data_IF_974143054179
#
_entry.id   IF_974143054179
#
_cell.length_a   1.000
_cell.length_b   1.000
_cell.length_c   1.000
_cell.angle_alpha   90.00
_cell.angle_beta   90.00
_cell.angle_gamma   90.00
#
_symmetry.space_group_name_H-M   'P 1'
#
loop_
_entity.id
_entity.type
_entity.pdbx_description
1 polymer ?
#
# COMPACT_ATOMS: atom_id res chain seq x y z
N UNK A 1 -9.83 12.55 69.41
CA UNK A 1 -10.22 12.14 67.93
C UNK A 1 -10.83 14.05 67.30
N UNK A 2 -9.90 14.23 66.77
CA UNK A 2 -9.92 15.81 66.59
C UNK A 2 -11.08 15.97 64.93
N UNK A 3 -12.37 16.86 65.21
CA UNK A 3 -11.64 18.52 64.67
C UNK A 3 -12.37 18.03 63.29
N UNK A 4 -12.94 19.05 62.69
CA UNK A 4 -14.13 19.96 63.39
C UNK A 4 -14.70 20.80 61.90
N UNK A 5 -16.03 21.32 61.44
CA UNK A 5 -16.12 22.46 60.82
C UNK A 5 -15.94 23.34 59.46
N UNK A 6 -16.62 23.86 58.62
CA UNK A 6 -18.12 24.65 58.54
C UNK A 6 -18.30 24.98 57.49
N UNK A 7 -19.38 25.15 57.05
CA UNK A 7 -19.94 26.09 55.67
C UNK A 7 -19.46 27.29 55.24
N UNK A 8 -20.20 27.58 54.11
CA UNK A 8 -20.81 29.09 53.65
C UNK A 8 -21.69 29.25 52.68
N UNK A 9 -22.44 29.39 52.45
CA UNK A 9 -23.95 30.10 51.67
C UNK A 9 -23.30 31.04 51.16
N UNK A 10 -23.66 31.38 49.64
CA UNK A 10 -24.49 32.49 49.61
C UNK A 10 -25.09 32.52 47.63
N UNK A 11 -26.34 33.33 47.94
CA UNK A 11 -26.98 32.76 46.92
C UNK A 11 -26.86 34.43 45.98
N UNK A 12 -27.91 34.89 44.86
CA UNK A 12 -28.83 35.11 43.68
C UNK A 12 -29.06 35.10 42.57
N UNK A 13 -30.17 34.32 41.71
CA UNK A 13 -30.95 34.92 41.98
C UNK A 13 -31.18 36.30 40.75
N UNK A 14 -31.87 35.67 39.57
CA UNK A 14 -33.08 36.42 38.78
C UNK A 14 -33.37 35.38 37.77
N UNK A 15 -34.47 35.24 37.50
CA UNK A 15 -35.36 34.54 36.63
C UNK A 15 -36.17 35.66 35.93
N UNK A 16 -36.61 35.67 34.83
CA UNK A 16 -38.18 35.57 34.19
C UNK A 16 -38.58 35.11 32.88
N UNK A 17 -39.61 34.19 33.33
CA UNK A 17 -40.54 33.54 31.74
C UNK A 17 -41.26 33.98 31.24
N UNK A 18 -41.05 33.54 29.97
CA UNK A 18 -41.97 33.89 29.18
C UNK A 18 -42.60 32.99 28.00
N UNK A 19 -43.58 31.85 27.91
CA UNK A 19 -44.16 30.81 27.48
C UNK A 19 -45.33 31.62 26.70
N UNK A 20 -45.24 31.26 25.25
CA UNK A 20 -46.55 31.67 24.56
C UNK A 20 -46.27 30.47 22.69
N UNK A 21 -46.95 30.44 22.39
CA UNK A 21 -46.99 28.96 21.50
C UNK A 21 -47.50 29.75 19.62
N UNK A 22 -47.43 28.68 19.03
CA UNK A 22 -48.00 28.46 17.76
C UNK A 22 -48.10 29.29 16.74
N UNK A 23 -47.20 28.87 15.47
CA UNK A 23 -47.09 28.44 14.21
C UNK A 23 -48.08 29.58 12.83
N UNK A 24 -47.03 29.56 11.95
CA UNK A 24 -47.36 29.85 10.70
C UNK A 24 -46.38 30.18 9.95
N UNK A 25 -46.14 30.11 8.54
CA UNK A 25 -45.43 30.19 7.32
C UNK A 25 -45.54 31.54 6.85
N UNK A 26 -44.33 32.15 6.18
CA UNK A 26 -44.67 32.45 4.62
C UNK A 26 -42.96 32.96 4.57
N UNK A 27 -42.93 32.74 3.14
CA UNK A 27 -41.48 32.89 2.45
C UNK A 27 -41.06 34.22 2.33
N UNK A 28 -39.47 34.53 2.55
CA UNK A 28 -38.92 34.77 1.02
C UNK A 28 -37.85 35.32 0.75
N UNK A 29 -37.63 34.35 0.02
CA UNK A 29 -35.83 34.19 -0.26
C UNK A 29 -35.36 35.74 -0.81
N UNK A 30 -33.79 35.51 -1.01
CA UNK A 30 -32.82 36.24 -1.23
C UNK A 30 -31.61 36.97 -0.58
N UNK A 31 -30.79 36.42 -0.25
CA UNK A 31 -29.80 37.06 -0.51
C UNK A 31 -28.35 36.43 -1.42
N UNK A 32 -28.30 36.51 -2.22
CA UNK A 32 -26.87 36.20 -3.05
C UNK A 32 -25.98 37.11 -3.37
N UNK A 33 -24.79 35.99 -3.00
CA UNK A 33 -23.57 36.47 -3.62
C UNK A 33 -22.17 35.65 -3.10
N UNK A 34 -21.91 34.63 -3.05
CA UNK A 34 -20.14 34.70 -3.93
C UNK A 34 -20.13 33.00 -5.38
N UNK A 35 -19.94 34.10 -6.03
CA UNK A 35 -19.88 33.22 -7.12
C UNK A 35 -18.70 32.87 -7.46
N UNK A 36 -17.92 31.62 -7.55
CA UNK A 36 -16.58 30.84 -7.84
C UNK A 36 -16.30 29.46 -7.27
N UNK A 37 -17.06 28.65 -8.40
CA UNK A 37 -16.77 27.22 -8.67
C UNK A 37 -17.66 26.73 -9.64
N UNK A 38 -17.66 26.80 -10.46
CA UNK A 38 -18.77 26.88 -11.62
C UNK A 38 -17.76 25.63 -12.52
N UNK A 39 -17.42 24.58 -12.57
CA UNK A 39 -16.96 23.46 -13.19
C UNK A 39 -16.69 22.16 -12.01
N UNK A 40 -17.98 22.01 -11.50
CA UNK A 40 -17.90 20.26 -10.84
C UNK A 40 -19.49 20.20 -11.21
N UNK A 41 -20.30 20.44 -12.52
CA UNK A 41 -21.72 19.78 -12.72
C UNK A 41 -21.75 18.87 -13.90
N UNK A 42 -20.81 17.71 -13.96
CA UNK A 42 -21.32 17.02 -14.92
C UNK A 42 -20.88 15.47 -14.44
N UNK A 43 -21.62 15.10 -13.47
CA UNK A 43 -21.56 14.12 -12.57
C UNK A 43 -23.44 13.42 -11.88
N UNK A 44 -23.99 14.55 -12.48
CA UNK A 44 -25.90 13.94 -12.02
C UNK A 44 -26.48 13.28 -13.09
N UNK A 45 -26.21 12.58 -13.98
CA UNK A 45 -27.11 12.11 -15.26
C UNK A 45 -26.91 10.69 -15.78
N UNK A 46 -26.66 9.72 -14.47
CA UNK A 46 -27.20 8.41 -15.69
C UNK A 46 -27.51 7.02 -14.30
N UNK A 47 -28.54 7.93 -13.68
CA UNK A 47 -29.37 7.42 -12.97
C UNK A 47 -30.52 6.58 -13.83
N UNK A 48 -30.26 5.47 -15.12
CA UNK A 48 -31.05 4.51 -15.58
C UNK A 48 -30.71 4.13 -16.76
N UNK A 49 -29.37 3.06 -16.79
CA UNK A 49 -29.16 1.84 -17.33
C UNK A 49 -28.59 1.09 -16.58
N UNK A 50 -29.39 0.18 -16.45
CA UNK A 50 -29.25 -1.37 -16.34
C UNK A 50 -29.01 -2.48 -17.25
N UNK A 51 -27.43 -2.31 -18.69
CA UNK A 51 -27.06 -2.83 -18.96
C UNK A 51 -25.81 -2.75 -19.34
N UNK A 52 -24.82 -2.11 -18.07
CA UNK A 52 -23.42 -2.11 -18.68
C UNK A 52 -22.03 -2.55 -17.83
N UNK A 53 -22.15 -4.04 -18.19
CA UNK A 53 -21.39 -4.41 -17.15
C UNK A 53 -19.99 -4.57 -18.08
N UNK A 54 -19.83 -4.57 -19.14
CA UNK A 54 -19.19 -5.00 -19.80
C UNK A 54 -18.17 -3.58 -20.32
N UNK A 55 -18.35 -1.93 -20.08
CA UNK A 55 -17.69 -1.10 -19.99
C UNK A 55 -17.14 -0.69 -19.02
N UNK A 56 -16.85 -1.04 -17.97
CA UNK A 56 -16.03 -0.54 -16.51
C UNK A 56 -14.94 -0.90 -16.74
N UNK A 57 -14.78 -2.38 -17.15
CA UNK A 57 -13.69 -3.19 -17.58
C UNK A 57 -12.56 -2.07 -18.60
N UNK A 58 -12.96 -1.55 -19.21
CA UNK A 58 -12.11 -0.59 -20.48
C UNK A 58 -11.89 0.72 -19.96
N UNK A 59 -12.41 1.57 -19.15
CA UNK A 59 -12.15 3.04 -18.44
C UNK A 59 -11.28 3.04 -17.38
N UNK A 60 -11.51 1.55 -16.35
CA UNK A 60 -10.35 1.25 -15.29
C UNK A 60 -8.55 1.17 -15.82
N UNK A 61 -8.92 0.64 -17.25
CA UNK A 61 -7.36 0.05 -17.78
C UNK A 61 -6.59 1.12 -18.36
N UNK A 62 -6.95 2.60 -18.41
CA UNK A 62 -5.84 3.27 -19.15
C UNK A 62 -5.49 4.76 -18.41
N UNK A 63 -5.95 4.54 -16.74
CA UNK A 63 -5.00 5.07 -15.58
C UNK A 63 -4.58 4.17 -14.42
N UNK A 64 -3.91 3.12 -14.64
CA UNK A 64 -3.39 2.16 -13.73
C UNK A 64 -2.38 1.80 -13.99
N UNK A 65 -1.38 3.05 -15.00
CA UNK A 65 -0.25 2.09 -15.88
C UNK A 65 0.62 2.57 -14.33
N UNK A 66 0.62 2.74 -13.19
CA UNK A 66 1.39 2.89 -11.87
C UNK A 66 1.09 2.25 -10.85
N UNK A 67 -0.30 1.49 -10.54
CA UNK A 67 -0.78 0.85 -9.59
C UNK A 67 -0.46 -0.79 -9.44
N UNK A 68 0.17 -1.07 -9.04
CA UNK A 68 0.89 -2.46 -8.61
C UNK A 68 -0.02 -3.59 -7.96
N UNK A 69 -0.91 -3.89 -8.31
CA UNK A 69 -2.09 -4.80 -7.25
C UNK A 69 -2.13 -6.12 -7.58
N UNK A 70 -3.01 -6.95 -7.52
CA UNK A 70 -3.23 -8.14 -7.64
C UNK A 70 -3.42 -8.83 -8.96
N UNK A 71 -3.47 -8.01 -10.21
CA UNK A 71 -3.26 -8.49 -11.36
C UNK A 71 -1.90 -8.72 -12.07
N UNK A 72 -0.68 -7.99 -11.29
CA UNK A 72 0.43 -7.84 -11.42
C UNK A 72 1.26 -8.89 -10.94
N UNK A 73 1.08 -9.74 -10.97
CA UNK A 73 1.43 -11.20 -10.43
C UNK A 73 2.14 -12.07 -11.42
N UNK A 74 1.91 -12.01 -12.22
CA UNK A 74 1.78 -13.04 -13.35
C UNK A 74 3.42 -12.80 -13.85
N UNK A 75 4.91 -13.51 -13.78
CA UNK A 75 6.10 -13.84 -14.16
C UNK A 75 6.09 -14.18 -15.91
N UNK A 76 5.23 -14.79 -16.19
CA UNK A 76 5.25 -15.07 -17.03
C UNK A 76 4.89 -13.94 -18.63
N UNK A 77 4.31 -12.62 -17.87
CA UNK A 77 3.92 -11.76 -18.80
C UNK A 77 5.19 -10.76 -18.64
N UNK A 78 5.97 -10.55 -18.07
CA UNK A 78 7.22 -10.40 -18.06
C UNK A 78 8.14 -10.42 -18.95
N UNK A 79 8.73 -9.58 -20.01
CA UNK A 79 9.57 -9.72 -21.14
C UNK A 79 11.37 -10.07 -20.35
N UNK A 80 11.53 -11.12 -20.65
CA UNK A 80 13.19 -11.30 -20.35
C UNK A 80 14.18 -9.88 -20.45
N UNK A 81 13.81 -8.93 -21.52
CA UNK A 81 14.46 -7.92 -21.43
C UNK A 81 14.03 -6.50 -20.90
N UNK A 82 12.58 -6.70 -20.12
CA UNK A 82 12.10 -5.94 -18.80
C UNK A 82 12.82 -6.26 -17.44
N UNK A 83 13.33 -7.47 -17.11
CA UNK A 83 14.24 -7.94 -16.09
C UNK A 83 15.18 -7.43 -16.21
N UNK A 84 16.10 -8.19 -17.47
CA UNK A 84 17.41 -6.66 -18.06
C UNK A 84 17.49 -5.46 -17.70
N UNK A 85 16.72 -5.24 -18.16
CA UNK A 85 16.64 -3.56 -18.20
C UNK A 85 16.24 -2.96 -15.84
N UNK A 86 15.49 -3.98 -15.77
CA UNK A 86 15.46 -3.75 -14.19
C UNK A 86 16.84 -4.27 -13.75
N UNK A 87 17.19 -5.06 -13.60
CA UNK A 87 18.98 -5.08 -13.09
C UNK A 87 19.61 -4.17 -13.33
N UNK A 88 19.67 -3.81 -14.38
CA UNK A 88 20.73 -3.06 -15.12
C UNK A 88 20.77 -1.40 -15.25
N UNK A 89 19.68 -0.68 -14.87
CA UNK A 89 19.14 0.46 -14.99
C UNK A 89 18.86 0.85 -13.50
N UNK A 90 17.98 0.18 -12.54
CA UNK A 90 17.42 0.25 -11.17
C UNK A 90 18.74 0.34 -10.03
N UNK A 91 18.90 1.35 -9.21
CA UNK A 91 19.27 1.38 -7.85
C UNK A 91 18.44 1.65 -7.15
N UNK A 92 18.11 0.68 -6.46
CA UNK A 92 17.23 0.74 -4.97
C UNK A 92 17.59 0.87 -3.82
N UNK A 93 16.84 1.73 -2.94
CA UNK A 93 16.88 1.89 -1.32
C UNK A 93 14.85 1.47 -0.87
N UNK A 94 15.62 0.05 -0.57
CA UNK A 94 14.02 -0.10 0.12
C UNK A 94 14.39 -0.29 2.05
N UNK A 95 13.25 0.49 2.98
CA UNK A 95 13.08 0.12 4.34
C UNK A 95 12.13 -0.30 4.73
N UNK A 96 12.59 -1.05 5.38
CA UNK A 96 11.16 -1.80 6.22
C UNK A 96 11.54 -2.15 7.89
N UNK A 97 10.41 -3.28 8.28
CA UNK A 97 10.47 -4.02 9.72
C UNK A 97 9.27 -5.28 8.76
N UNK A 98 8.85 -5.87 9.85
CA UNK A 98 8.58 -7.56 9.69
C UNK A 98 7.37 -7.42 8.04
N UNK A 99 6.63 -6.66 7.82
CA UNK A 99 5.23 -6.84 6.76
C UNK A 99 5.98 -6.95 5.89
N UNK A 100 7.13 -5.57 5.76
CA UNK A 100 8.00 -5.23 4.12
C UNK A 100 8.81 -6.13 4.51
N UNK A 101 9.50 -7.32 5.07
CA UNK A 101 10.07 -8.24 4.64
C UNK A 101 9.77 -9.20 4.00
N UNK A 102 8.55 -8.94 3.72
CA UNK A 102 7.85 -9.89 2.91
C UNK A 102 8.11 -10.19 1.09
N UNK A 103 8.52 -8.79 1.19
CA UNK A 103 8.65 -8.55 -0.06
C UNK A 103 10.15 -9.43 -0.63
N UNK A 104 11.15 -9.02 0.61
CA UNK A 104 12.45 -9.31 0.30
C UNK A 104 12.23 -11.25 0.31
N UNK A 105 11.51 -11.59 1.37
CA UNK A 105 11.33 -13.19 1.31
C UNK A 105 10.92 -13.67 -0.44
N UNK A 106 10.06 -12.74 -0.92
CA UNK A 106 9.64 -13.22 -1.76
C UNK A 106 10.06 -12.85 -3.15
N UNK A 107 11.25 -12.25 -2.84
CA UNK A 107 12.54 -12.14 -3.99
C UNK A 107 13.54 -13.47 -3.67
N UNK A 108 13.92 -13.75 -2.63
CA UNK A 108 15.07 -14.63 -1.91
C UNK A 108 14.10 -16.54 -2.55
N UNK A 109 12.75 -16.36 -2.81
CA UNK A 109 12.13 -17.60 -3.22
C UNK A 109 12.28 -17.38 -4.73
N UNK A 110 11.81 -16.91 -5.69
CA UNK A 110 12.17 -16.77 -6.77
C UNK A 110 13.18 -16.50 -7.13
N UNK A 111 14.70 -16.20 -6.63
CA UNK A 111 16.09 -16.47 -6.84
C UNK A 111 16.29 -17.66 -6.77
N UNK A 112 15.78 -18.15 -5.47
CA UNK A 112 15.94 -19.30 -5.17
C UNK A 112 15.35 -20.88 -6.36
N UNK A 113 14.12 -20.30 -6.66
CA UNK A 113 13.46 -21.67 -7.45
C UNK A 113 14.24 -21.95 -8.82
N UNK A 114 14.28 -23.20 -8.68
CA UNK A 114 15.27 -24.38 -9.52
C UNK A 114 14.75 -24.14 -11.09
N UNK A 115 13.78 -23.51 -11.15
CA UNK A 115 12.73 -23.48 -12.77
C UNK A 115 13.51 -22.69 -12.86
N UNK A 116 13.41 -21.18 -12.53
CA UNK A 116 14.20 -19.97 -13.06
C UNK A 116 15.54 -19.86 -13.15
N UNK A 117 16.23 -20.97 -12.76
CA UNK A 117 17.96 -21.14 -13.18
C UNK A 117 18.53 -19.67 -12.67
N UNK A 118 18.22 -18.93 -11.50
CA UNK A 118 18.74 -17.94 -10.85
C UNK A 118 18.69 -16.38 -11.87
N UNK A 119 17.38 -16.24 -12.43
CA UNK A 119 16.78 -15.50 -13.46
C UNK A 119 15.92 -14.16 -12.75
N UNK A 120 15.46 -14.33 -11.72
CA UNK A 120 14.95 -13.31 -10.95
C UNK A 120 16.11 -13.13 -9.68
N UNK A 121 17.28 -12.94 -9.49
CA UNK A 121 17.78 -12.62 -8.38
C UNK A 121 18.22 -11.38 -7.98
N UNK A 122 18.50 -10.96 -6.95
CA UNK A 122 18.57 -9.50 -6.47
C UNK A 122 20.10 -9.86 -5.46
N UNK A 123 21.00 -8.03 -5.32
CA UNK A 123 21.60 -8.44 -4.72
C UNK A 123 21.68 -7.04 -3.54
N UNK A 124 21.45 -7.10 -2.27
CA UNK A 124 21.83 -5.82 -1.17
C UNK A 124 22.75 -5.30 -1.36
N UNK A 125 23.79 -5.58 -1.95
CA UNK A 125 25.21 -4.76 -2.18
C UNK A 125 25.33 -3.83 -3.64
N UNK A 126 24.42 -3.96 -4.43
CA UNK A 126 24.69 -3.74 -5.65
C UNK A 126 25.87 -3.99 -6.53
N UNK A 127 26.47 -5.20 -6.59
CA UNK A 127 27.51 -5.69 -6.97
C UNK A 127 28.19 -7.14 -7.74
N UNK A 128 26.64 -7.63 -7.61
CA UNK A 128 26.60 -8.37 -9.13
C UNK A 128 25.98 -7.81 -10.09
N UNK A 129 26.35 -7.45 -11.13
CA UNK A 129 25.64 -6.86 -12.58
C UNK A 129 24.96 -7.50 -13.14
N UNK A 130 24.59 -8.82 -12.78
CA UNK A 130 23.42 -9.72 -13.17
C UNK A 130 22.25 -9.98 -12.28
N UNK A 131 22.19 -9.54 -10.95
CA UNK A 131 21.15 -9.53 -10.14
C UNK A 131 20.35 -7.77 -10.14
N UNK A 132 19.31 -7.59 -9.71
CA UNK A 132 18.59 -6.63 -9.21
C UNK A 132 19.61 -5.57 -8.32
N UNK A 133 19.86 -4.61 -8.34
CA UNK A 133 20.57 -3.48 -7.26
C UNK A 133 18.91 -3.65 -6.22
N UNK A 134 19.55 -3.83 -4.78
CA UNK A 134 18.23 -3.96 -4.11
C UNK A 134 18.93 -3.19 -2.42
N UNK A 135 18.99 -2.37 -2.02
CA UNK A 135 19.78 -2.16 -0.65
C UNK A 135 18.71 -2.25 0.35
N UNK A 136 18.75 -3.27 0.63
CA UNK A 136 17.76 -3.66 2.15
C UNK A 136 18.10 -2.76 3.42
N UNK A 137 17.26 -2.20 3.89
CA UNK A 137 17.48 -1.58 5.00
C UNK A 137 19.07 -0.40 4.68
N UNK A 138 18.39 0.13 3.73
CA UNK A 138 19.71 1.08 2.54
C UNK A 138 19.23 2.54 3.05
N UNK A 139 18.46 2.91 3.99
CA UNK A 139 18.39 4.13 4.24
C UNK A 139 18.83 4.38 5.57
N UNK A 140 19.70 5.25 6.04
CA UNK A 140 19.93 5.19 7.29
C UNK A 140 18.89 5.99 8.06
N UNK A 141 18.71 5.88 8.99
CA UNK A 141 17.61 6.22 10.06
C UNK A 141 17.71 6.03 11.64
N UNK A 142 17.42 6.54 12.60
CA UNK A 142 16.79 5.69 13.80
C UNK A 142 15.48 5.16 13.55
N UNK A 143 14.93 5.35 12.41
CA UNK A 143 13.29 4.96 12.66
C UNK A 143 12.85 3.66 11.50
N UNK A 144 13.02 2.81 11.74
CA UNK A 144 12.71 1.59 10.95
C UNK A 144 12.22 1.35 9.80
N UNK A 145 10.83 2.24 9.43
CA UNK A 145 9.71 1.59 9.24
C UNK A 145 8.80 3.10 8.99
N UNK A 146 7.80 3.38 7.76
CA UNK A 146 6.38 3.93 8.43
C UNK A 146 5.71 3.91 9.44
N UNK A 147 5.69 3.18 10.06
CA UNK A 147 5.25 2.82 11.33
C UNK A 147 5.77 3.43 12.49
N UNK A 148 6.77 4.43 12.55
CA UNK A 148 7.59 4.74 13.55
C UNK A 148 7.73 6.18 12.89
N UNK A 149 7.48 7.13 13.82
CA UNK A 149 8.07 8.73 13.53
C UNK A 149 6.69 9.53 12.74
N UNK A 150 5.67 9.22 13.21
CA UNK A 150 4.95 10.02 12.65
C UNK A 150 4.20 10.88 13.04
N UNK A 151 5.35 12.03 13.47
CA UNK A 151 5.38 13.25 13.74
C UNK A 151 6.41 14.27 13.29
N UNK A 152 5.78 15.32 12.40
CA UNK A 152 5.86 16.31 11.84
C UNK A 152 7.23 17.18 12.41
N UNK A 153 8.09 17.70 12.20
CA UNK A 153 9.06 19.21 12.34
C UNK A 153 8.45 20.21 12.44
N UNK A 154 9.37 20.99 12.65
CA UNK A 154 9.07 22.56 11.84
C UNK A 154 8.82 23.15 11.07
N UNK A 155 9.13 21.91 10.02
CA UNK A 155 8.84 22.01 8.42
C UNK A 155 8.17 21.39 7.77
N UNK A 156 6.90 20.30 8.68
CA UNK A 156 6.15 19.36 8.23
C UNK A 156 6.77 18.63 7.29
N UNK A 157 7.67 17.59 7.84
CA UNK A 157 8.79 16.89 7.85
C UNK A 157 8.52 15.46 9.26
N UNK A 158 8.25 14.57 7.96
CA UNK A 158 8.50 13.21 9.58
C UNK A 158 9.88 12.53 9.09
N UNK A 159 10.65 12.33 10.22
CA UNK A 159 12.02 11.42 10.24
C UNK A 159 12.09 10.74 8.77
N UNK A 160 11.19 10.08 8.33
CA UNK A 160 11.44 9.33 7.60
C UNK A 160 11.87 9.95 6.10
N UNK A 161 11.75 11.08 5.97
CA UNK A 161 11.83 12.08 4.57
C UNK A 161 13.17 12.75 5.10
N UNK A 162 13.57 13.03 6.02
CA UNK A 162 14.73 13.65 6.69
C UNK A 162 16.04 12.65 6.74
N UNK A 163 15.65 11.26 6.64
CA UNK A 163 16.71 10.38 6.36
C UNK A 163 16.64 10.02 5.06
N UNK A 164 15.33 9.84 4.41
CA UNK A 164 15.78 10.07 2.77
C UNK A 164 16.54 11.06 1.83
N UNK A 165 16.06 12.31 2.92
CA UNK A 165 16.92 13.09 2.15
C UNK A 165 18.05 13.13 2.53
N UNK A 166 18.76 12.88 3.80
CA UNK A 166 20.67 12.83 4.01
C UNK A 166 20.77 11.35 3.35
N UNK A 167 20.37 10.44 2.68
CA UNK A 167 20.82 9.75 2.20
C UNK A 167 21.08 10.29 0.53
N UNK A 168 19.71 10.60 0.40
CA UNK A 168 19.79 11.24 -1.37
C UNK A 168 21.17 12.53 -1.47
N UNK A 169 20.93 13.11 -0.55
CA UNK A 169 22.20 13.75 -0.64
C UNK A 169 23.55 13.39 -0.16
N UNK A 170 23.90 12.55 0.11
CA UNK A 170 25.27 11.83 0.30
C UNK A 170 26.13 11.75 -0.66
N UNK A 171 27.19 12.27 -0.71
CA UNK A 171 28.31 11.94 -1.73
C UNK A 171 28.75 10.61 -2.05
N UNK A 172 28.25 10.18 -3.38
CA UNK A 172 28.32 8.81 -3.96
C UNK A 172 27.15 7.89 -4.01
N UNK A 173 25.91 8.91 -3.68
CA UNK A 173 24.53 8.15 -3.83
C UNK A 173 23.46 9.02 -4.79
N UNK A 174 24.36 9.58 -5.75
CA UNK A 174 23.33 10.13 -6.92
C UNK A 174 23.09 8.84 -8.00
N UNK A 175 23.56 7.82 -8.20
CA UNK A 175 22.94 6.78 -8.61
C UNK A 175 21.63 5.70 -8.15
N UNK A 176 21.59 6.33 -6.76
CA UNK A 176 19.76 5.91 -6.09
C UNK A 176 19.12 6.31 -7.46
N UNK A 177 18.10 5.58 -7.48
CA UNK A 177 16.82 5.87 -8.58
C UNK A 177 15.44 5.71 -8.32
N UNK A 178 14.96 4.61 -7.27
CA UNK A 178 14.05 3.91 -6.76
C UNK A 178 14.09 4.17 -4.95
N UNK A 179 13.28 4.79 -4.34
CA UNK A 179 13.09 5.14 -2.73
C UNK A 179 12.09 4.40 -2.74
N UNK A 180 11.92 3.78 -2.01
CA UNK A 180 10.74 2.84 -0.73
C UNK A 180 10.95 2.60 0.57
N UNK A 181 9.65 3.21 0.83
CA UNK A 181 9.54 2.66 2.58
C UNK A 181 7.83 1.88 2.45
N UNK A 182 7.82 1.06 3.67
CA UNK A 182 7.36 0.33 3.87
C UNK A 182 6.64 0.87 5.13
N UNK A 183 5.13 0.42 5.60
CA UNK A 183 4.56 -0.07 6.49
C UNK A 183 4.41 -1.01 7.19
N UNK A 184 5.04 -1.29 8.91
CA UNK A 184 4.39 -2.41 9.16
C UNK A 184 2.93 -2.39 9.77
N UNK A 185 2.25 -1.34 10.13
CA UNK A 185 1.19 -1.31 10.04
C UNK A 185 0.57 0.22 9.58
N UNK A 186 -0.45 0.70 9.40
CA UNK A 186 -0.99 1.93 9.33
C UNK A 186 -2.10 2.35 9.99
N UNK A 187 -2.14 1.49 10.60
CA UNK A 187 -3.79 1.75 11.57
C UNK A 187 -3.26 3.10 12.65
N UNK A 188 -4.12 3.98 12.69
CA UNK A 188 -4.13 5.20 13.33
C UNK A 188 -3.17 5.77 13.14
N UNK A 189 -2.77 5.74 11.99
CA UNK A 189 -1.22 6.91 11.26
C UNK A 189 -2.21 7.85 10.49
N UNK A 190 -1.31 8.97 9.95
CA UNK A 190 -1.96 10.36 9.03
C UNK A 190 -1.87 9.92 8.23
N UNK A 191 -2.50 9.37 6.91
CA UNK A 191 -2.42 8.77 5.61
C UNK A 191 -2.10 9.64 5.30
N UNK A 192 -2.61 11.12 5.16
CA UNK A 192 -2.65 12.75 4.42
C UNK A 192 -1.37 13.06 4.55
N UNK A 193 -0.60 13.04 5.77
CA UNK A 193 0.56 13.39 6.07
C UNK A 193 1.69 12.29 5.31
N UNK A 194 1.79 11.47 5.17
CA UNK A 194 2.45 10.32 4.06
C UNK A 194 2.36 10.96 3.19
N UNK A 195 1.07 11.10 2.20
CA UNK A 195 1.15 11.82 0.96
C UNK A 195 1.90 12.71 1.13
N UNK A 196 1.47 13.69 1.71
CA UNK A 196 2.15 15.10 1.20
C UNK A 196 3.67 14.97 1.58
N UNK A 197 3.98 14.26 2.67
CA UNK A 197 5.69 14.01 2.77
C UNK A 197 6.17 13.17 1.23
N UNK A 198 5.51 12.82 0.84
CA UNK A 198 5.90 11.85 -0.05
C UNK A 198 6.05 12.96 -1.48
N UNK A 199 5.02 13.55 -2.09
CA UNK A 199 4.86 14.83 -3.04
C UNK A 199 6.52 15.98 -2.57
N UNK A 200 6.52 15.99 -1.48
CA UNK A 200 7.60 17.10 -0.81
C UNK A 200 8.68 16.49 -2.00
N UNK A 201 9.49 15.29 -1.08
CA UNK A 201 10.34 13.83 -2.15
C UNK A 201 10.55 14.52 -3.31
N UNK A 202 9.50 13.80 -3.74
CA UNK A 202 9.24 13.83 -5.34
C UNK A 202 9.21 15.51 -6.16
N UNK A 203 9.02 16.26 -5.39
CA UNK A 203 9.59 17.74 -6.14
C UNK A 203 10.95 17.84 -5.82
N UNK A 204 11.60 17.41 -5.04
CA UNK A 204 12.93 17.59 -4.61
C UNK A 204 13.43 17.42 -4.70
N UNK A 205 13.61 15.59 -5.47
CA UNK A 205 14.13 14.67 -6.30
C UNK A 205 13.33 14.27 -7.26
N UNK A 206 13.76 14.94 -8.65
CA UNK A 206 12.71 14.98 -9.53
C UNK A 206 13.50 13.71 -10.23
N UNK A 207 14.64 13.17 -10.44
CA UNK A 207 15.51 12.05 -10.91
C UNK A 207 15.05 10.95 -10.33
N UNK A 208 14.47 10.72 -9.54
CA UNK A 208 14.23 9.42 -8.31
C UNK A 208 12.61 8.89 -8.30
N UNK A 209 12.15 7.78 -8.96
CA UNK A 209 11.32 7.58 -8.59
C UNK A 209 10.77 7.28 -7.15
N UNK A 210 10.08 7.52 -6.45
CA UNK A 210 9.42 7.14 -4.99
C UNK A 210 7.87 6.61 -5.14
N UNK A 211 7.93 5.53 -4.61
CA UNK A 211 7.26 4.53 -4.43
C UNK A 211 6.12 4.51 -3.17
N UNK A 212 4.68 4.49 -3.47
CA UNK A 212 3.95 4.50 -2.90
C UNK A 212 3.46 3.20 -2.57
N UNK A 213 3.06 2.93 -1.09
CA UNK A 213 2.57 1.92 -0.73
C UNK A 213 1.35 1.95 0.55
N UNK A 214 0.52 1.41 0.44
CA UNK A 214 -0.33 0.78 1.57
C UNK A 214 -0.10 -0.22 2.30
N UNK A 215 -0.54 -0.50 2.79
CA UNK A 215 -0.37 -0.99 4.93
C UNK A 215 -1.03 -2.65 4.26
N UNK A 216 -1.43 -3.49 5.68
CA UNK A 216 -1.62 -4.84 5.27
C UNK A 216 -2.88 -4.67 5.94
N UNK A 217 -3.53 -5.82 6.03
CA UNK A 217 -5.00 -5.95 6.33
C UNK A 217 -4.79 -6.76 7.77
N UNK A 218 -5.61 -5.95 9.17
CA UNK A 218 -5.37 -5.95 10.29
C UNK A 218 -6.86 -6.92 11.06
N UNK A 219 -7.65 -7.70 10.44
CA UNK A 219 -9.00 -8.07 10.51
C UNK A 219 -10.28 -6.91 10.75
N UNK A 220 -9.85 -6.05 10.72
CA UNK A 220 -10.72 -4.65 10.85
C UNK A 220 -11.81 -4.55 9.60
N UNK A 221 -12.03 -5.43 8.78
CA UNK A 221 -12.70 -5.23 6.97
C UNK A 221 -12.46 -3.85 6.32
N UNK A 222 -13.64 -3.49 6.22
CA UNK A 222 -13.77 -1.94 5.43
C UNK A 222 -13.89 -0.90 5.87
N UNK A 223 -13.58 -0.74 7.23
CA UNK A 223 -13.65 0.61 7.90
C UNK A 223 -13.11 1.80 6.65
N UNK A 224 -14.18 2.88 7.11
CA UNK A 224 -13.90 4.28 6.59
C UNK A 224 -13.55 5.22 7.71
N UNK A 225 -13.70 4.60 8.97
CA UNK A 225 -13.62 6.20 10.19
C UNK A 225 -11.86 6.27 9.60
N UNK A 226 -11.59 7.81 9.73
CA UNK A 226 -10.48 8.63 9.49
C UNK A 226 -9.23 7.72 10.49
N UNK A 227 -8.09 7.41 9.68
CA UNK A 227 -7.06 6.95 10.18
C UNK A 227 -7.28 5.46 10.38
N UNK A 228 -7.97 4.88 10.20
CA UNK A 228 -8.07 3.09 10.13
C UNK A 228 -7.75 2.64 8.83
N UNK A 229 -7.01 2.04 8.79
CA UNK A 229 -6.35 0.48 8.22
C UNK A 229 -6.95 1.03 6.61
N UNK A 230 -8.19 0.65 6.65
CA UNK A 230 -8.97 0.64 4.65
C UNK A 230 -9.24 1.81 4.36
N UNK A 231 -9.43 2.86 5.18
CA UNK A 231 -9.75 4.11 4.98
C UNK A 231 -7.68 4.70 4.37
N UNK A 232 -7.19 4.42 5.43
CA UNK A 232 -5.89 4.88 4.95
C UNK A 232 -5.23 4.51 3.69
N UNK A 233 -5.75 3.11 3.25
CA UNK A 233 -5.28 2.89 2.23
C UNK A 233 -6.33 3.26 1.23
N UNK A 234 -7.50 3.44 0.60
CA UNK A 234 -8.06 4.64 -0.10
C UNK A 234 -7.70 5.30 -0.07
N UNK A 235 -7.01 6.05 0.75
CA UNK A 235 -6.69 7.40 0.51
C UNK A 235 -5.20 7.53 -0.42
N UNK A 236 -4.32 6.53 -0.07
CA UNK A 236 -3.12 6.71 -0.62
C UNK A 236 -3.30 5.98 -1.95
N UNK A 237 -4.40 4.95 -2.46
CA UNK A 237 -4.72 4.54 -3.88
C UNK A 237 -5.06 5.88 -4.57
N UNK A 238 -6.84 6.96 -3.84
CA UNK A 238 -7.17 7.53 -4.82
C UNK A 238 -6.02 8.95 -4.70
N UNK A 239 -5.13 9.19 -4.43
CA UNK A 239 -3.90 9.93 -4.20
C UNK A 239 -2.96 9.32 -5.62
N UNK A 240 -2.76 8.44 -5.50
CA UNK A 240 -1.47 8.05 -6.48
C UNK A 240 -2.56 7.29 -7.83
N UNK A 241 -3.76 7.40 -7.86
CA UNK A 241 -4.46 7.46 -8.65
C UNK A 241 -4.45 8.81 -9.69
N UNK A 242 -4.95 10.17 -8.52
CA UNK A 242 -5.33 11.07 -8.70
C UNK A 242 -3.77 11.87 -9.54
N UNK A 243 -2.74 11.62 -9.11
CA UNK A 243 -1.24 12.12 -9.48
C UNK A 243 -0.51 11.16 -10.68
N UNK A 244 -0.55 10.20 -10.60
CA UNK A 244 0.00 9.29 -11.66
C UNK A 244 1.39 9.14 -10.32
N UNK A 245 1.11 8.60 -9.35
CA UNK A 245 2.10 7.89 -8.75
C UNK A 245 2.10 6.22 -8.95
N UNK A 246 3.57 5.64 -8.73
CA UNK A 246 3.53 4.65 -8.48
C UNK A 246 3.20 3.75 -7.03
N UNK A 247 2.19 3.04 -7.32
CA UNK A 247 1.56 2.64 -6.02
C UNK A 247 2.32 1.53 -6.08
N UNK A 248 2.95 0.25 -4.81
CA UNK A 248 2.67 -0.89 -4.99
C UNK A 248 1.65 -1.36 -3.84
N UNK A 249 0.22 -2.03 -3.62
CA UNK A 249 -0.65 -1.74 -3.46
C UNK A 249 -0.86 -3.16 -2.23
N UNK A 250 0.16 -2.99 -1.70
CA UNK A 250 0.15 -4.22 -0.97
C UNK A 250 -1.12 -4.88 -0.04
N UNK A 251 -2.08 -3.85 0.30
CA UNK A 251 -3.13 -4.39 0.59
C UNK A 251 -4.08 -4.97 -0.14
N UNK A 252 -4.30 -4.72 -1.58
CA UNK A 252 -5.23 -5.79 -2.61
C UNK A 252 -4.83 -6.58 -2.84
N UNK A 253 -2.79 -6.64 -3.20
CA UNK A 253 -2.28 -7.86 -3.09
C UNK A 253 -2.75 -8.91 -2.14
N UNK A 254 -2.65 -8.80 -0.78
CA UNK A 254 -3.75 -9.43 0.17
C UNK A 254 -4.68 -9.98 0.16
N UNK A 255 -5.88 -8.59 -0.40
CA UNK A 255 -7.12 -8.93 -0.43
C UNK A 255 -7.35 -9.99 -1.41
N UNK A 256 -6.59 -10.74 -2.23
CA UNK A 256 -7.02 -11.38 -3.43
C UNK A 256 -6.28 -12.57 -4.04
N UNK A 257 -7.35 -13.89 -4.14
CA UNK A 257 -6.20 -14.89 -4.11
C UNK A 257 -5.95 -14.74 -5.72
N UNK A 258 -5.36 -16.09 -6.44
CA UNK A 258 -4.65 -15.68 -7.64
C UNK A 258 -5.71 -15.87 -8.55
N UNK A 259 -6.86 -16.43 -7.94
CA UNK A 259 -8.38 -16.10 -9.08
C UNK A 259 -8.77 -15.20 -9.52
N UNK A 260 -8.48 -14.45 -8.20
CA UNK A 260 -9.24 -12.70 -7.95
C UNK A 260 -10.34 -12.92 -7.11
N UNK A 261 -10.45 -13.99 -6.14
CA UNK A 261 -11.62 -13.96 -4.83
C UNK A 261 -11.12 -12.80 -4.57
N UNK A 262 -12.10 -11.97 -3.89
CA UNK A 262 -11.78 -10.93 -3.18
C UNK A 262 -12.12 -11.09 -1.49
N UNK A 263 -11.29 -10.59 -0.18
CA UNK A 263 -11.80 -11.52 0.94
C UNK A 263 -11.78 -9.87 1.75
N UNK A 264 -11.31 -9.29 1.94
CA UNK A 264 -11.08 -7.47 3.08
C UNK A 264 -12.38 -7.68 3.56
N UNK A 265 -13.48 -7.76 2.62
CA UNK A 265 -14.99 -7.74 3.18
C UNK A 265 -15.35 -9.00 4.52
N UNK A 266 -14.98 -9.93 4.13
CA UNK A 266 -14.75 -11.09 5.41
C UNK A 266 -14.02 -10.73 6.73
N UNK A 267 -13.70 -9.90 6.92
CA UNK A 267 -12.26 -9.46 7.83
C UNK A 267 -10.93 -10.12 7.43
N UNK A 268 -10.34 -10.09 6.59
CA UNK A 268 -8.93 -10.69 6.52
C UNK A 268 -8.05 -10.50 7.26
N UNK A 269 -6.72 -11.21 7.88
CA UNK A 269 -5.98 -11.19 8.19
C UNK A 269 -4.19 -11.01 7.54
N UNK A 270 -3.53 -10.41 8.60
CA UNK A 270 -1.88 -10.50 7.45
C UNK A 270 -1.76 -11.80 7.35
N UNK A 271 -2.48 -12.72 7.77
CA UNK A 271 -2.10 -14.05 7.49
C UNK A 271 -2.58 -14.69 6.60
N UNK A 272 -3.22 -14.23 5.67
CA UNK A 272 -4.31 -14.54 4.80
C UNK A 272 -5.62 -15.34 4.92
N UNK A 273 -5.72 -15.18 6.46
CA UNK A 273 -7.06 -15.57 7.28
C UNK A 273 -8.22 -14.59 6.92
N UNK A 274 -9.32 -15.63 6.95
CA UNK A 274 -10.51 -14.55 6.64
C UNK A 274 -11.57 -14.96 7.91
N UNK A 275 -13.01 -14.50 7.98
CA UNK A 275 -14.06 -14.78 8.53
C UNK A 275 -14.66 -15.93 7.58
N UNK A 276 -14.28 -17.43 8.00
CA UNK A 276 -14.70 -18.57 7.00
C UNK A 276 -13.06 -19.35 6.69
N UNK A 277 -12.32 -19.21 7.00
CA UNK A 277 -11.24 -19.82 6.84
C UNK A 277 -9.89 -18.95 5.92
N UNK A 278 -8.80 -19.72 5.21
CA UNK A 278 -7.64 -19.34 4.71
C UNK A 278 -7.59 -19.13 3.73
N UNK A 279 -7.20 -18.01 2.50
CA UNK A 279 -7.64 -18.19 1.37
C UNK A 279 -6.31 -19.08 0.99
N UNK A 280 -5.48 -19.08 1.34
CA UNK A 280 -4.27 -19.28 0.82
C UNK A 280 -4.12 -21.14 0.89
N UNK A 281 -4.56 -21.28 2.01
CA UNK A 281 -5.36 -23.28 2.41
C UNK A 281 -5.96 -23.46 0.96
N UNK A 282 -6.96 -22.81 1.26
CA UNK A 282 -8.31 -23.21 0.40
C UNK A 282 -7.64 -23.71 -1.26
N UNK A 283 -6.76 -22.29 -1.66
CA UNK A 283 -6.65 -22.16 -3.13
C UNK A 283 -5.16 -23.14 -3.21
N UNK A 284 -4.62 -23.10 -2.57
CA UNK A 284 -3.31 -24.52 -2.64
C UNK A 284 -3.56 -25.66 -3.01
N UNK A 285 -5.15 -26.14 -2.49
CA UNK A 285 -5.64 -27.09 -1.66
C UNK A 285 -6.42 -27.96 -3.32
N UNK A 286 -6.68 -26.78 -4.02
CA UNK A 286 -7.49 -26.85 -4.88
C UNK A 286 -6.57 -26.92 -6.29
N UNK A 287 -5.28 -25.56 -6.33
CA UNK A 287 -4.29 -25.67 -7.00
C UNK A 287 -3.16 -26.17 -6.85
N UNK A 288 -2.63 -27.69 -6.41
CA UNK A 288 -1.68 -28.37 -5.82
C UNK A 288 -0.45 -28.20 -6.63
N UNK A 289 -0.47 -28.39 -8.12
CA UNK A 289 0.46 -28.39 -9.30
C UNK A 289 0.53 -26.65 -9.88
N UNK A 290 0.38 -26.03 -9.29
CA UNK A 290 0.18 -24.33 -9.72
C UNK A 290 1.55 -24.17 -9.38
N UNK A 291 2.24 -23.39 -10.53
CA UNK A 291 3.77 -22.67 -10.05
C UNK A 291 3.84 -21.65 -8.50
N UNK A 292 2.19 -21.34 -8.40
CA UNK A 292 2.72 -20.89 -7.18
C UNK A 292 2.83 -21.52 -6.10
N UNK A 293 1.50 -22.85 -6.28
CA UNK A 293 1.59 -23.80 -4.93
C UNK A 293 2.96 -24.58 -4.89
N UNK A 294 3.86 -24.99 -6.06
CA UNK A 294 4.85 -25.14 -5.90
C UNK A 294 5.92 -24.44 -5.04
N UNK A 295 5.88 -23.12 -5.72
CA UNK A 295 6.75 -22.07 -5.18
C UNK A 295 6.80 -21.82 -3.73
N UNK A 296 5.28 -22.16 -2.74
CA UNK A 296 4.95 -21.68 -1.52
C UNK A 296 5.44 -23.04 -0.75
N UNK A 297 5.04 -24.28 -1.50
CA UNK A 297 5.38 -25.73 -0.64
C UNK A 297 6.66 -26.16 -0.88
N UNK A 298 6.75 -26.53 -2.06
CA UNK A 298 8.30 -27.03 -2.34
C UNK A 298 7.98 -28.46 -2.98
N UNK A 299 6.87 -28.26 -2.79
CA UNK A 299 6.25 -29.87 -3.09
C UNK A 299 6.82 -30.77 -4.19
N UNK A 300 7.36 -31.50 -4.46
CA UNK A 300 8.10 -32.13 -5.89
C UNK A 300 9.01 -32.00 -6.23
N UNK A 301 9.32 -30.78 -5.85
CA UNK A 301 10.51 -29.55 -6.75
C UNK A 301 12.00 -29.94 -6.05
N UNK A 302 12.82 -30.28 -6.72
CA UNK A 302 13.79 -31.35 -6.83
C UNK A 302 15.04 -30.30 -5.21
N UNK A 303 15.63 -29.99 -4.61
CA UNK A 303 16.29 -28.97 -3.65
C UNK A 303 15.88 -27.83 -3.55
N UNK A 304 14.09 -27.65 -3.67
CA UNK A 304 14.04 -26.46 -3.11
C UNK A 304 12.69 -26.88 -2.39
N UNK A 305 12.95 -26.58 -0.89
CA UNK A 305 12.05 -26.91 0.16
C UNK A 305 10.81 -25.88 0.56
N UNK A 306 10.33 -24.80 -0.54
CA UNK A 306 9.43 -24.13 -0.69
C UNK A 306 9.61 -22.22 0.04
N UNK A 307 8.67 -21.71 -0.15
CA UNK A 307 8.74 -20.42 0.52
C UNK A 307 8.49 -20.50 2.24
N UNK A 308 9.58 -20.15 3.13
CA UNK A 308 9.91 -20.04 4.51
C UNK A 308 10.39 -18.91 4.98
N UNK A 309 9.66 -18.38 6.15
CA UNK A 309 9.57 -17.34 6.70
C UNK A 309 9.06 -15.80 6.61
N UNK A 310 8.31 -16.04 5.60
CA UNK A 310 6.86 -14.92 5.46
C UNK A 310 6.43 -14.17 6.40
N UNK A 311 6.88 -13.26 7.49
CA UNK A 311 6.86 -12.52 8.77
C UNK A 311 5.44 -12.06 8.60
N UNK A 312 4.58 -12.64 9.36
CA UNK A 312 3.23 -12.62 9.96
C UNK A 312 2.09 -13.55 9.15
N UNK A 313 3.01 -13.98 7.97
CA UNK A 313 2.09 -15.15 6.75
C UNK A 313 2.90 -16.71 6.77
N UNK A 314 3.38 -17.32 8.11
CA UNK A 314 4.00 -17.95 7.55
C UNK A 314 3.24 -19.33 8.80
N UNK A 315 1.95 -19.54 9.07
CA UNK A 315 1.34 -20.72 10.27
C UNK A 315 -0.20 -19.54 9.59
N UNK A 316 -0.90 -20.61 8.76
CA UNK A 316 -0.57 -21.85 8.18
C UNK A 316 0.43 -21.66 7.26
N UNK A 317 1.27 -22.86 7.04
CA UNK A 317 2.27 -22.72 5.99
C UNK A 317 2.02 -22.36 4.61
N UNK A 318 0.69 -22.34 4.15
CA UNK A 318 0.17 -22.01 3.20
C UNK A 318 0.19 -20.48 2.61
N UNK A 319 0.11 -20.35 3.85
CA UNK A 319 0.35 -17.98 4.38
C UNK A 319 1.31 -17.59 3.40
N UNK A 320 2.71 -18.55 3.47
CA UNK A 320 3.85 -18.41 2.82
C UNK A 320 3.36 -17.71 1.26
N UNK A 321 2.61 -18.28 0.72
CA UNK A 321 1.51 -17.48 -0.65
C UNK A 321 1.93 -15.91 -0.94
N UNK A 322 1.54 -15.25 0.61
CA UNK A 322 1.59 -14.15 0.26
C UNK A 322 2.63 -13.47 -0.27
N UNK A 323 4.33 -14.06 0.49
CA UNK A 323 5.36 -13.38 0.29
C UNK A 323 5.33 -13.89 -1.91
N UNK A 324 5.03 -14.89 -1.89
CA UNK A 324 5.58 -15.37 -3.67
C UNK A 324 4.70 -14.36 -4.08
N UNK A 325 3.81 -14.20 -4.08
CA UNK A 325 2.58 -12.96 -4.76
C UNK A 325 3.05 -11.98 -4.97
N UNK A 326 3.59 -11.44 -3.98
CA UNK A 326 4.14 -10.21 -3.43
C UNK A 326 5.45 -9.76 -4.21
N UNK A 327 6.17 -10.93 -4.26
CA UNK A 327 7.72 -10.73 -4.82
C UNK A 327 7.42 -10.81 -6.08
N UNK A 328 6.31 -11.67 -6.78
CA UNK A 328 6.35 -11.63 -8.43
C UNK A 328 5.32 -10.41 -8.88
N UNK A 329 4.90 -9.61 -7.84
CA UNK A 329 4.62 -7.71 -8.02
C UNK A 329 5.38 -7.30 -8.10
N UNK A 330 6.46 -7.12 -7.15
CA UNK A 330 7.62 -6.70 -7.14
C UNK A 330 8.24 -6.07 -8.74
N UNK A 331 8.15 -7.21 -8.80
CA UNK A 331 9.59 -8.23 -10.17
C UNK A 331 8.55 -7.14 -11.28
N UNK A 332 7.23 -7.03 -11.28
CA UNK A 332 6.64 -6.59 -12.35
C UNK A 332 6.82 -5.01 -12.45
N UNK A 333 6.62 -4.48 -11.19
CA UNK A 333 6.53 -3.09 -10.72
C UNK A 333 8.08 -2.84 -11.48
N UNK A 334 9.13 -3.14 -10.74
CA UNK A 334 10.40 -2.67 -11.36
C UNK A 334 10.82 -2.92 -12.75
N UNK A 335 10.48 -4.22 -13.66
CA UNK A 335 10.18 -3.97 -15.10
C UNK A 335 9.85 -2.94 -15.90
N UNK A 336 8.32 -2.58 -14.68
CA UNK A 336 7.98 -1.08 -15.18
C UNK A 336 8.38 -0.30 -15.19
N UNK A 337 9.25 0.21 -13.79
CA UNK A 337 9.91 0.94 -13.66
C UNK A 337 11.00 1.12 -14.57
N UNK A 338 12.11 0.39 -15.02
CA UNK A 338 12.64 0.14 -16.16
C UNK A 338 12.62 0.31 -17.94
N UNK A 339 10.68 0.76 -17.53
CA UNK A 339 10.38 1.59 -18.96
C UNK A 339 9.88 0.51 -19.70
N UNK A 340 9.42 -0.75 -18.93
CA UNK A 340 7.92 -1.66 -19.67
C UNK A 340 6.65 -0.90 -19.76
N UNK A 341 6.52 -0.91 -20.30
CA UNK A 341 5.30 0.06 -20.65
C UNK A 341 4.02 -1.38 -20.12
N UNK A 342 3.93 -2.71 -19.82
CA UNK A 342 2.91 -3.72 -18.76
C UNK A 342 2.07 -3.89 -19.90
N UNK A 343 2.47 -4.03 -20.93
CA UNK A 343 1.57 -4.94 -22.07
C UNK A 343 2.76 -6.01 -22.48
N UNK A 344 2.01 -7.17 -22.55
CA UNK A 344 2.43 -8.63 -22.97
C UNK A 344 2.97 -7.93 -24.55
N UNK A 345 3.85 -8.29 -25.27
CA UNK A 345 4.47 -8.74 -26.13
C UNK A 345 3.64 -9.75 -27.21
N UNK A 346 2.76 -8.98 -27.87
CA UNK A 346 1.56 -9.65 -28.80
C UNK A 346 2.31 -10.84 -29.64
#
# INVERSE_FOLDING_TARGET
MKHLLLAYLIAALASTMGCSDDSSSSNNANNANNTNNANNVNNVNNVNNVNNVNNVNNVNNVNNGFVIDHTNTNLALIPEAAITAAKTSLHIVYQHTSHGSQLVTGLDSLAAYPAYNSFYTWDDSGTDVNALDLDDYGIPGEYPDLSTGDMEDENGDTPWVVDTRTLLNTEGNEHINVVWWSWCSINTHDAQRYVDNMEKLISEYPGVTFVFMTGHAEAQGEDLTENSVHYNNELIRDHCATHNRWLFDFADIEAHDPDGAYYWDLNMADNLDYDGGNWAVEWIADNPDSELALLTTGDGVDGFDGTAGCAHSDSPAEANLNCVIKGRAMWWMLARIAGWDGTTAK
#
